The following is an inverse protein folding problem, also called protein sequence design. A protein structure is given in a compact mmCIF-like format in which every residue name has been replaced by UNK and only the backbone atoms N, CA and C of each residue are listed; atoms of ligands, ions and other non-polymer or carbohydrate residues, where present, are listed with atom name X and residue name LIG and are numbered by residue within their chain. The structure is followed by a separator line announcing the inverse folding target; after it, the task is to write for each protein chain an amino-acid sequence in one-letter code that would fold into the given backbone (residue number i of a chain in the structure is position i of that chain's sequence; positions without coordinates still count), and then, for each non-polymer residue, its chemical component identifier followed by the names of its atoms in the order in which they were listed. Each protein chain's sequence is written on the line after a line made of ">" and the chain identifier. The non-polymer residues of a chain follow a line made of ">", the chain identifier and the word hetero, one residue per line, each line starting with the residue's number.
data_IF_804252721978
#
_entry.id   IF_804252721978
#
_cell.length_a   1.000
_cell.length_b   1.000
_cell.length_c   1.000
_cell.angle_alpha   90.00
_cell.angle_beta   90.00
_cell.angle_gamma   90.00
#
_symmetry.space_group_name_H-M   'P 1'
#
loop_
_entity.id
_entity.type
_entity.pdbx_description
1 polymer ?
#
# COMPACT_ATOMS: atom_id res chain seq x y z
N UNK A 1 -3.90 22.81 -19.40
CA UNK A 1 -3.29 22.13 -18.45
C UNK A 1 -2.31 20.52 -19.05
N UNK A 2 -1.17 20.66 -18.08
CA UNK A 2 0.09 19.07 -18.43
C UNK A 2 -0.98 18.11 -18.08
N UNK A 3 -0.44 17.35 -19.27
CA UNK A 3 -1.57 15.66 -19.57
C UNK A 3 -0.39 14.90 -18.15
N UNK A 4 0.71 15.07 -18.16
CA UNK A 4 1.66 14.56 -16.97
C UNK A 4 1.04 14.96 -15.53
N UNK A 5 0.33 16.31 -15.16
CA UNK A 5 -0.16 16.53 -14.10
C UNK A 5 -1.65 15.81 -14.01
N UNK A 6 -2.35 15.76 -14.94
CA UNK A 6 -3.82 15.17 -15.03
C UNK A 6 -3.23 13.30 -14.92
N UNK A 7 -2.20 12.99 -15.41
CA UNK A 7 -1.78 11.57 -14.54
C UNK A 7 -1.19 11.08 -13.58
N UNK A 8 -0.67 12.17 -12.94
CA UNK A 8 0.00 12.02 -11.84
C UNK A 8 -1.57 12.20 -10.61
N UNK A 9 -2.04 13.51 -11.05
CA UNK A 9 -3.22 13.53 -9.84
C UNK A 9 -3.94 12.15 -9.95
N UNK A 10 -4.76 11.57 -11.14
CA UNK A 10 -5.22 10.39 -10.88
C UNK A 10 -4.98 9.27 -10.92
N UNK A 11 -3.45 9.00 -9.97
CA UNK A 11 -2.77 7.79 -8.92
C UNK A 11 -2.63 8.85 -7.98
N UNK A 12 -1.93 9.49 -7.86
CA UNK A 12 -1.34 10.41 -6.29
C UNK A 12 -2.65 11.20 -5.40
N UNK A 13 -3.82 11.25 -6.30
CA UNK A 13 -4.80 12.26 -5.38
C UNK A 13 -5.99 11.35 -5.07
N UNK A 14 -6.22 10.31 -6.36
CA UNK A 14 -7.41 9.69 -6.50
C UNK A 14 -7.47 8.36 -6.04
N UNK A 15 -6.35 7.38 -6.51
CA UNK A 15 -6.12 6.35 -6.45
C UNK A 15 -5.23 5.88 -5.30
N UNK A 16 -5.78 6.62 -3.96
CA UNK A 16 -4.30 6.26 -2.64
C UNK A 16 -5.38 5.46 -1.23
N UNK A 17 -4.00 4.66 -0.99
CA UNK A 17 -4.19 3.75 0.35
C UNK A 17 -4.91 4.56 1.23
N UNK A 18 -4.64 5.40 1.34
CA UNK A 18 -5.80 6.18 2.77
C UNK A 18 -7.08 6.47 2.00
N UNK A 19 -7.36 6.94 1.22
CA UNK A 19 -8.54 7.74 0.11
C UNK A 19 -9.63 5.79 0.14
N UNK A 20 -8.85 5.22 -0.30
CA UNK A 20 -9.93 3.40 -0.43
C UNK A 20 -10.07 3.10 1.53
N UNK A 21 -9.12 3.35 1.66
CA UNK A 21 -9.15 2.78 3.21
C UNK A 21 -10.42 3.73 4.26
N UNK A 22 -10.60 5.40 3.61
CA UNK A 22 -11.56 6.19 4.40
C UNK A 22 -13.10 5.75 3.65
N UNK A 23 -12.91 5.30 2.77
CA UNK A 23 -14.35 4.94 1.96
C UNK A 23 -14.84 3.91 2.96
N UNK A 24 -13.61 2.68 3.15
CA UNK A 24 -14.24 1.64 3.17
C UNK A 24 -14.56 1.93 5.20
N UNK A 25 -13.75 2.79 5.64
CA UNK A 25 -13.69 3.08 7.20
C UNK A 25 -15.44 3.77 7.19
N UNK A 26 -15.51 4.25 6.49
CA UNK A 26 -16.89 5.26 5.71
C UNK A 26 -18.07 4.05 5.40
N UNK A 27 -18.02 3.35 4.71
CA UNK A 27 -18.73 1.90 4.79
C UNK A 27 -19.44 1.30 5.90
N UNK A 28 -18.26 0.60 6.56
CA UNK A 28 -18.20 -0.44 7.92
C UNK A 28 -19.27 0.56 8.56
N UNK A 29 -20.12 -0.65 9.24
CA UNK A 29 -20.68 -0.15 10.63
C UNK A 29 -20.53 0.57 11.62
N UNK A 30 -21.48 1.52 12.24
CA UNK A 30 -20.76 2.03 13.58
C UNK A 30 -19.84 0.92 14.62
N UNK A 31 -20.56 0.24 15.17
CA UNK A 31 -19.67 -0.55 15.87
C UNK A 31 -19.03 -1.27 15.55
N UNK A 32 -18.44 -1.56 14.34
CA UNK A 32 -17.27 -2.67 13.91
C UNK A 32 -15.84 -1.26 14.22
N UNK A 33 -15.95 0.05 13.99
CA UNK A 33 -15.57 1.44 14.05
C UNK A 33 -15.03 1.33 15.28
N UNK A 34 -16.17 1.43 16.29
CA UNK A 34 -16.28 1.17 17.75
C UNK A 34 -14.65 0.48 18.83
N UNK A 35 -15.30 -1.10 17.95
CA UNK A 35 -14.95 -2.36 17.92
C UNK A 35 -13.42 -1.69 17.46
N UNK A 36 -12.96 -1.16 16.49
CA UNK A 36 -11.45 -1.82 16.26
C UNK A 36 -10.63 -0.41 16.92
N UNK A 37 -11.26 1.10 17.39
CA UNK A 37 -11.03 2.15 17.96
C UNK A 37 -10.51 1.33 19.33
N UNK A 38 -12.09 0.58 19.87
CA UNK A 38 -11.60 0.07 21.15
C UNK A 38 -10.43 -0.87 21.55
N UNK A 39 -9.95 -1.72 20.51
CA UNK A 39 -9.03 -2.35 20.02
C UNK A 39 -7.74 -1.71 19.68
N UNK A 40 -7.51 -0.44 19.56
CA UNK A 40 -6.30 0.21 19.43
C UNK A 40 -5.66 0.74 20.74
N UNK A 41 -6.82 1.06 21.09
CA UNK A 41 -7.27 1.38 22.53
C UNK A 41 -6.54 0.65 23.67
N UNK A 42 -6.99 -0.08 23.17
CA UNK A 42 -6.49 -1.57 24.56
C UNK A 42 -5.45 -1.93 24.37
N UNK A 43 -4.39 -1.59 22.77
CA UNK A 43 -3.65 -2.24 22.51
C UNK A 43 -2.19 -1.07 23.12
N UNK A 44 -2.64 -0.05 22.99
CA UNK A 44 -1.92 1.07 23.44
C UNK A 44 -1.88 1.02 24.68
N UNK A 45 -2.60 0.78 25.53
CA UNK A 45 -2.69 1.05 27.12
C UNK A 45 -2.28 -0.25 27.80
N UNK A 46 -2.37 -1.41 27.20
CA UNK A 46 -1.28 -2.45 27.38
C UNK A 46 0.06 -2.49 27.47
N UNK A 47 0.42 -1.97 26.07
CA UNK A 47 1.53 -1.49 25.87
C UNK A 47 2.38 -0.36 27.16
N UNK A 48 1.59 0.43 27.36
CA UNK A 48 2.27 1.81 28.35
C UNK A 48 2.14 0.77 29.09
N UNK A 49 0.94 -0.14 29.76
CA UNK A 49 1.15 -0.50 31.57
C UNK A 49 2.64 -2.00 31.32
N UNK A 50 2.48 -2.45 30.06
CA UNK A 50 3.88 -3.41 29.77
C UNK A 50 5.14 -2.73 30.50
N UNK A 51 5.49 -1.58 29.90
CA UNK A 51 6.42 -0.56 30.49
C UNK A 51 6.77 -0.48 31.97
N UNK A 52 5.26 -0.03 32.70
CA UNK A 52 4.97 0.22 33.93
C UNK A 52 5.10 -0.67 34.88
N UNK A 53 4.56 -1.95 34.75
CA UNK A 53 4.26 -2.81 35.37
C UNK A 53 5.37 -3.66 35.48
N UNK A 54 5.90 -4.21 34.53
CA UNK A 54 6.83 -5.31 34.01
C UNK A 54 6.35 -6.74 34.75
N UNK A 55 5.69 -7.66 34.15
CA UNK A 55 4.91 -8.25 34.08
C UNK A 55 4.24 -9.53 32.76
N UNK A 56 3.64 -10.05 33.30
CA UNK A 56 2.70 -10.97 32.62
C UNK A 56 1.42 -10.50 31.72
N UNK A 57 1.47 -9.03 31.78
CA UNK A 57 0.67 -8.24 30.65
C UNK A 57 1.35 -8.31 29.03
N UNK A 58 2.23 -8.78 29.30
CA UNK A 58 2.94 -9.89 27.69
C UNK A 58 1.94 -10.04 26.47
N UNK A 59 1.26 -10.76 27.23
CA UNK A 59 0.20 -12.14 26.66
C UNK A 59 -0.91 -11.12 26.22
N UNK A 60 -1.87 -10.39 26.82
CA UNK A 60 -2.96 -9.30 26.26
C UNK A 60 -1.94 -8.39 25.53
N UNK A 61 -0.81 -7.70 25.40
CA UNK A 61 -0.16 -7.06 24.21
C UNK A 61 -0.52 -8.06 23.20
N UNK A 62 -0.04 -9.10 22.90
CA UNK A 62 0.10 -10.29 21.87
C UNK A 62 -1.26 -10.39 21.45
N UNK A 63 -2.07 -10.75 22.44
CA UNK A 63 -3.69 -11.17 21.96
C UNK A 63 -3.98 -9.65 20.88
N UNK A 64 -4.22 -8.65 21.65
CA UNK A 64 -4.55 -7.31 21.23
C UNK A 64 -3.95 -6.86 19.72
N UNK A 65 -2.61 -7.73 20.12
CA UNK A 65 -2.40 -7.13 18.14
C UNK A 65 -2.17 -7.93 17.24
N UNK A 66 -2.36 -9.50 17.50
CA UNK A 66 -2.84 -10.55 16.42
C UNK A 66 -4.40 -10.29 16.51
N UNK A 67 -5.52 -9.73 17.07
CA UNK A 67 -6.58 -9.25 17.15
C UNK A 67 -6.98 -8.50 15.91
N UNK A 68 -6.07 -7.16 16.05
CA UNK A 68 -5.84 -6.03 15.21
C UNK A 68 -5.37 -6.17 13.77
N UNK A 69 -4.29 -7.21 13.58
CA UNK A 69 -3.87 -8.05 12.64
C UNK A 69 -5.05 -8.63 11.70
N UNK A 70 -5.96 -9.38 12.24
CA UNK A 70 -6.65 -10.49 12.12
C UNK A 70 -7.85 -9.42 11.10
N UNK A 71 -8.27 -8.51 12.21
CA UNK A 71 -9.21 -7.23 12.04
C UNK A 71 -8.79 -6.62 10.63
N UNK A 72 -7.53 -5.94 10.76
CA UNK A 72 -6.94 -5.26 9.68
C UNK A 72 -7.01 -6.20 8.50
N UNK A 73 -6.90 -7.10 8.23
CA UNK A 73 -6.77 -8.33 6.96
C UNK A 73 -8.63 -8.58 6.56
N UNK A 74 -9.65 -8.96 7.49
CA UNK A 74 -10.79 -9.08 7.23
C UNK A 74 -11.17 -7.24 6.36
N UNK A 75 -10.89 -6.38 7.22
CA UNK A 75 -11.41 -4.86 6.27
C UNK A 75 -11.19 -4.94 5.30
N UNK A 76 -9.30 -5.13 4.94
CA UNK A 76 -8.90 -5.36 3.50
C UNK A 76 -9.91 -6.24 2.30
N UNK A 77 -10.04 -7.54 2.74
CA UNK A 77 -11.18 -8.02 2.26
C UNK A 77 -12.37 -7.45 1.86
N UNK A 78 -13.26 -7.03 2.97
CA UNK A 78 -14.68 -6.02 2.67
C UNK A 78 -14.47 -5.09 1.95
N UNK A 79 -13.16 -4.49 1.94
CA UNK A 79 -12.61 -3.50 0.85
C UNK A 79 -12.84 -4.23 -0.62
N UNK A 80 -12.59 -4.92 -0.68
CA UNK A 80 -12.22 -5.52 -2.18
C UNK A 80 -13.48 -6.10 -2.75
N UNK A 81 -14.45 -6.80 -1.47
CA UNK A 81 -15.81 -7.14 -2.11
C UNK A 81 -16.81 -5.91 -1.80
N UNK A 82 -16.62 -5.26 -1.39
CA UNK A 82 -18.29 -4.05 -1.68
C UNK A 82 -17.75 -2.86 -2.80
N UNK A 83 -16.81 -2.86 -2.84
CA UNK A 83 -16.41 -1.74 -4.37
C UNK A 83 -16.14 -2.68 -6.04
N UNK A 84 -15.97 -4.12 -5.50
CA UNK A 84 -16.18 -4.68 -7.13
C UNK A 84 -17.24 -6.12 -7.05
N UNK A 85 -18.23 -6.63 -6.04
CA UNK A 85 -18.36 -7.85 -6.20
C UNK A 85 -19.47 -8.27 -7.08
N UNK A 86 -19.33 -7.55 -8.13
CA UNK A 86 -20.51 -7.75 -9.26
C UNK A 86 -19.94 -7.54 -10.59
N UNK A 87 -18.43 -7.63 -10.51
CA UNK A 87 -17.55 -7.99 -12.22
C UNK A 87 -17.47 -9.18 -12.69
N UNK A 88 -18.36 -9.88 -13.01
CA UNK A 88 -18.64 -11.13 -13.54
C UNK A 88 -17.73 -11.25 -15.04
N UNK A 89 -16.91 -12.00 -15.09
CA UNK A 89 -16.21 -12.92 -16.17
C UNK A 89 -15.44 -12.05 -17.40
N UNK A 90 -14.66 -10.67 -17.27
CA UNK A 90 -13.94 -10.18 -18.16
C UNK A 90 -12.59 -9.15 -18.22
N UNK A 91 -11.65 -10.05 -16.92
CA UNK A 91 -11.21 -9.40 -16.82
C UNK A 91 -9.85 -10.45 -16.53
N UNK A 92 -8.82 -10.32 -17.66
CA UNK A 92 -7.48 -11.62 -17.84
C UNK A 92 -6.31 -11.28 -16.73
N UNK A 93 -6.59 -11.06 -15.50
CA UNK A 93 -5.49 -10.51 -14.57
C UNK A 93 -5.89 -11.87 -12.80
N UNK A 94 -5.04 -12.42 -13.12
CA UNK A 94 -4.81 -13.12 -11.71
C UNK A 94 -3.78 -12.63 -10.93
N UNK A 95 -4.80 -12.61 -9.76
CA UNK A 95 -4.38 -12.50 -8.18
C UNK A 95 -4.05 -10.45 -8.02
N UNK A 96 -4.61 -11.11 -6.18
CA UNK A 96 -4.58 -9.91 -5.28
C UNK A 96 -4.91 -8.36 -5.84
N UNK A 97 -6.35 -8.09 -6.14
CA UNK A 97 -7.26 -7.55 -5.53
C UNK A 97 -7.09 -5.78 -5.16
N UNK A 98 -6.21 -5.66 -4.52
CA UNK A 98 -5.49 -4.44 -4.43
C UNK A 98 -4.85 -3.69 -5.51
N UNK A 99 -4.22 -3.68 -5.79
CA UNK A 99 -3.80 -2.91 -7.26
C UNK A 99 -4.51 -3.38 -8.44
N UNK A 100 -5.48 -3.55 -8.50
CA UNK A 100 -6.95 -3.76 -9.72
C UNK A 100 -7.66 -2.63 -9.53
N UNK A 101 -8.32 -3.08 -7.85
CA UNK A 101 -9.25 -1.54 -8.21
C UNK A 101 -8.27 -0.33 -8.15
N UNK A 102 -6.80 0.13 -7.72
CA UNK A 102 -6.45 1.50 -7.99
C UNK A 102 -6.18 1.72 -9.68
N UNK A 103 -6.12 0.27 -10.28
CA UNK A 103 -5.92 0.42 -11.83
C UNK A 103 -6.95 0.83 -12.29
N UNK A 104 -8.13 0.68 -11.45
CA UNK A 104 -9.51 0.83 -12.50
C UNK A 104 -10.18 2.17 -11.90
N UNK A 105 -9.73 2.33 -10.69
CA UNK A 105 -10.05 4.19 -10.61
C UNK A 105 -9.27 5.02 -11.20
N UNK A 106 -7.90 5.04 -11.27
CA UNK A 106 -7.07 5.50 -12.44
C UNK A 106 -7.62 5.49 -13.69
N UNK A 107 -7.98 3.96 -14.34
CA UNK A 107 -8.76 4.15 -15.89
C UNK A 107 -9.68 5.09 -15.55
N UNK A 108 -10.75 4.78 -15.15
CA UNK A 108 -11.96 5.42 -14.93
C UNK A 108 -11.45 6.98 -14.83
N UNK A 109 -10.92 7.45 -14.47
CA UNK A 109 -10.39 9.43 -14.65
C UNK A 109 -9.20 9.37 -15.86
N UNK A 110 -8.79 8.73 -15.97
CA UNK A 110 -7.97 9.19 -17.46
C UNK A 110 -9.31 8.80 -18.76
N UNK A 111 -9.68 7.83 -18.44
CA UNK A 111 -11.30 8.49 -19.61
C UNK A 111 -11.72 9.37 -19.28
N UNK A 112 -12.53 9.88 -18.19
CA UNK A 112 -13.35 11.08 -18.21
C UNK A 112 -12.57 12.24 -18.50
N UNK A 113 -11.56 12.39 -18.33
CA UNK A 113 -10.82 13.43 -18.82
C UNK A 113 -9.79 13.54 -20.54
N UNK A 114 -10.56 12.41 -21.21
CA UNK A 114 -10.05 11.68 -22.26
C UNK A 114 -8.62 11.65 -22.80
N UNK A 115 -7.58 11.06 -21.78
CA UNK A 115 -6.32 10.91 -22.19
C UNK A 115 -6.27 9.66 -23.05
N UNK A 116 -5.52 9.64 -24.14
CA UNK A 116 -5.56 8.23 -25.34
C UNK A 116 -4.26 8.07 -24.66
N UNK A 117 -3.87 6.76 -25.07
CA UNK A 117 -2.65 6.01 -25.25
C UNK A 117 -1.73 7.14 -25.79
N UNK A 118 -1.30 7.76 -27.04
CA UNK A 118 -0.11 8.76 -27.38
C UNK A 118 0.06 9.66 -26.03
N UNK A 119 -0.71 10.01 -25.46
CA UNK A 119 -0.33 11.06 -24.13
C UNK A 119 -0.03 10.48 -23.00
N UNK A 120 -0.82 9.48 -23.09
CA UNK A 120 0.13 8.56 -21.61
C UNK A 120 1.99 8.08 -22.03
N UNK A 121 1.67 7.50 -23.31
CA UNK A 121 3.49 7.34 -23.92
C UNK A 121 3.94 8.02 -23.91
N UNK A 122 3.61 9.70 -24.01
CA UNK A 122 4.68 10.47 -23.73
C UNK A 122 5.13 11.04 -21.98
N UNK A 123 4.35 10.20 -21.37
CA UNK A 123 4.58 10.63 -19.76
C UNK A 123 5.85 9.59 -19.82
N UNK A 124 6.14 8.71 -20.29
CA UNK A 124 6.95 7.34 -19.68
C UNK A 124 8.08 8.27 -18.89
N UNK A 125 9.25 8.88 -20.39
CA UNK A 125 9.96 10.06 -19.97
C UNK A 125 10.62 10.37 -18.58
N UNK A 126 9.52 11.14 -18.42
CA UNK A 126 9.41 11.96 -17.42
C UNK A 126 9.17 11.44 -15.78
N UNK A 127 7.91 9.68 -16.11
CA UNK A 127 7.96 9.04 -14.93
C UNK A 127 9.24 8.03 -14.56
N UNK A 128 10.51 7.75 -15.74
CA UNK A 128 11.56 7.18 -15.95
C UNK A 128 12.54 8.21 -14.71
N UNK A 129 12.87 9.20 -15.32
CA UNK A 129 13.40 10.54 -14.65
C UNK A 129 13.31 10.73 -13.08
N UNK A 130 11.89 10.65 -12.31
CA UNK A 130 11.08 10.77 -11.35
C UNK A 130 12.08 9.38 -10.77
N UNK A 131 11.60 8.23 -11.38
CA UNK A 131 12.46 6.78 -10.66
C UNK A 131 13.88 6.75 -10.18
N UNK A 132 14.13 7.22 -11.58
CA UNK A 132 16.08 7.33 -11.31
C UNK A 132 16.37 8.23 -10.48
N UNK A 133 15.78 9.73 -10.27
CA UNK A 133 15.83 10.58 -8.66
C UNK A 133 15.57 9.74 -7.74
N UNK A 134 14.51 9.39 -7.75
CA UNK A 134 14.52 8.83 -6.55
C UNK A 134 15.05 7.50 -6.19
N UNK A 135 15.00 6.42 -6.63
CA UNK A 135 16.16 5.49 -6.44
C UNK A 135 17.77 6.01 -5.54
N UNK A 136 17.94 7.06 -6.41
CA UNK A 136 19.34 7.87 -6.34
C UNK A 136 19.30 8.03 -4.80
N UNK A 137 18.16 8.99 -4.11
CA UNK A 137 18.20 9.64 -3.28
C UNK A 137 17.74 8.37 -2.11
N UNK A 138 17.35 7.59 -2.19
CA UNK A 138 16.57 6.29 -1.86
C UNK A 138 18.07 5.55 -1.00
N UNK A 139 19.55 5.66 -2.29
CA UNK A 139 20.18 4.80 -2.13
C UNK A 139 21.01 6.18 -1.09
N UNK A 140 21.20 7.16 -1.18
CA UNK A 140 21.81 8.14 -0.03
C UNK A 140 21.61 7.93 1.88
N UNK A 141 20.08 8.00 1.84
CA UNK A 141 19.26 7.38 2.57
C UNK A 141 19.49 6.24 3.38
N UNK A 142 19.73 5.37 2.59
CA UNK A 142 19.69 3.92 3.18
C UNK A 142 20.93 3.72 3.69
N UNK A 143 22.15 4.23 2.99
CA UNK A 143 23.50 4.24 3.48
C UNK A 143 23.51 5.09 5.29
N UNK A 144 22.58 6.34 5.14
CA UNK A 144 22.68 7.24 6.67
C UNK A 144 21.40 5.74 7.64
N UNK A 145 20.74 5.46 7.06
CA UNK A 145 19.78 4.90 8.04
C UNK A 145 20.89 3.25 8.26
N UNK A 146 21.42 2.62 7.69
CA UNK A 146 22.35 1.69 7.81
C UNK A 146 23.14 2.20 8.86
N UNK A 147 24.17 3.20 8.89
CA UNK A 147 25.40 3.56 9.85
C UNK A 147 24.61 4.17 10.80
N UNK A 148 23.32 4.58 10.75
CA UNK A 148 22.98 5.00 12.25
C UNK A 148 22.30 4.07 12.94
N UNK A 149 21.62 2.87 12.29
CA UNK A 149 21.17 1.61 12.73
C UNK A 149 22.85 1.15 13.71
N UNK A 150 24.10 0.53 13.21
CA UNK A 150 25.09 0.06 13.10
C UNK A 150 25.84 0.80 14.24
N UNK A 151 25.69 2.37 14.54
CA UNK A 151 25.36 3.02 16.16
C UNK A 151 24.89 2.80 17.07
N UNK A 152 23.63 2.66 16.54
CA UNK A 152 22.29 2.10 17.68
C UNK A 152 22.76 0.44 18.32
N UNK A 153 22.83 -0.28 17.01
CA UNK A 153 23.64 -1.17 17.68
C UNK A 153 24.66 -1.67 18.18
N UNK A 154 25.52 -0.54 18.47
CA UNK A 154 26.85 -0.73 19.34
C UNK A 154 26.85 -0.46 20.34
N UNK A 155 25.74 0.85 20.54
CA UNK A 155 25.34 1.59 21.79
C UNK A 155 24.36 -0.13 22.53
N UNK A 156 23.33 -0.68 21.86
CA UNK A 156 22.63 -1.50 23.03
C UNK A 156 23.47 -2.42 23.30
N UNK A 157 24.32 -3.11 22.27
CA UNK A 157 25.50 -4.09 23.05
C UNK A 157 26.01 -3.81 24.03
N UNK A 158 26.24 -2.56 23.93
CA UNK A 158 27.52 -2.12 25.26
C UNK A 158 26.49 -2.02 26.33
N UNK A 159 24.93 -1.74 25.88
CA UNK A 159 24.42 -1.68 27.19
C UNK A 159 23.71 -2.71 27.84
N UNK A 160 23.73 -4.26 26.87
CA UNK A 160 23.30 -5.69 27.07
C UNK A 160 24.29 -6.10 27.58
N UNK A 161 25.71 -5.61 27.44
CA UNK A 161 26.40 -6.81 29.16
C UNK A 161 26.07 -6.14 30.53
N UNK A 162 25.49 -5.28 30.57
CA UNK A 162 25.13 -4.56 32.16
C UNK A 162 23.60 -4.56 32.60
N UNK A 163 22.49 -5.65 31.38
CA UNK A 163 21.19 -5.84 32.01
C UNK A 163 21.20 -6.76 32.18
N UNK A 164 20.29 -7.09 33.61
CA UNK A 164 19.98 -8.46 34.26
C UNK A 164 18.86 -9.35 32.97
N UNK A 165 18.66 -10.33 33.27
CA UNK A 165 17.54 -11.39 32.14
C UNK A 165 16.22 -10.93 32.19
N UNK A 166 15.51 -10.39 33.19
CA UNK A 166 14.08 -9.65 33.41
C UNK A 166 14.31 -8.70 32.26
N UNK A 167 15.20 -7.79 32.61
CA UNK A 167 15.36 -6.41 31.45
C UNK A 167 15.32 -6.75 30.00
N UNK A 168 16.52 -7.55 29.79
CA UNK A 168 17.00 -8.29 28.42
C UNK A 168 15.12 -8.66 28.23
N UNK A 169 14.59 -9.53 28.34
CA UNK A 169 13.51 -10.04 28.17
C UNK A 169 12.26 -9.17 27.88
N UNK A 170 12.00 -8.05 28.68
CA UNK A 170 11.58 -6.94 28.16
C UNK A 170 11.72 -6.06 27.52
N UNK A 171 13.28 -6.08 26.79
CA UNK A 171 13.90 -5.37 25.88
C UNK A 171 13.07 -5.80 24.61
N UNK A 172 13.47 -7.20 24.42
CA UNK A 172 13.62 -8.13 23.55
C UNK A 172 12.30 -8.28 22.85
N UNK A 173 10.44 -7.75 23.96
CA UNK A 173 9.73 -7.91 23.95
C UNK A 173 9.07 -6.44 22.92
N UNK A 174 9.78 -5.41 23.48
CA UNK A 174 9.10 -4.01 23.41
C UNK A 174 10.23 -3.78 21.87
N UNK A 175 11.35 -4.66 21.05
CA UNK A 175 11.21 -4.59 20.02
C UNK A 175 11.22 -5.54 18.78
N UNK A 176 10.27 -6.66 19.20
CA UNK A 176 9.10 -7.53 18.77
C UNK A 176 7.85 -6.53 18.35
N UNK A 177 7.72 -6.07 19.39
CA UNK A 177 6.57 -5.11 19.15
C UNK A 177 6.45 -3.55 18.04
N UNK A 178 7.28 -3.58 18.39
CA UNK A 178 8.04 -2.20 17.84
C UNK A 178 8.32 -2.89 15.99
N UNK A 179 8.78 -3.84 15.75
CA UNK A 179 9.18 -4.20 14.64
C UNK A 179 7.66 -4.64 14.14
N UNK A 180 6.87 -5.32 14.67
CA UNK A 180 5.61 -5.68 13.85
C UNK A 180 4.46 -4.32 13.93
N UNK A 181 4.49 -3.09 14.41
CA UNK A 181 3.85 -1.92 14.29
C UNK A 181 4.90 -1.08 12.88
N UNK A 182 5.73 -1.45 12.79
CA UNK A 182 6.69 -0.70 11.34
C UNK A 182 6.15 -1.66 10.34
N UNK A 183 5.68 -2.91 10.31
CA UNK A 183 5.41 -3.76 9.28
C UNK A 183 4.11 -3.45 9.11
N UNK A 184 3.17 -3.07 10.13
CA UNK A 184 2.16 -2.83 10.15
C UNK A 184 1.85 -1.55 9.03
N UNK A 185 2.35 0.00 9.66
CA UNK A 185 2.71 0.87 8.82
C UNK A 185 2.84 1.18 7.50
N UNK A 186 4.36 -0.04 7.26
CA UNK A 186 5.18 -0.22 6.27
C UNK A 186 4.06 -0.97 4.89
N UNK A 187 3.36 -1.83 5.49
CA UNK A 187 1.92 -2.43 4.59
C UNK A 187 1.55 -1.60 3.88
N UNK A 188 0.73 -0.22 5.58
CA UNK A 188 -0.23 0.49 5.03
C UNK A 188 0.12 1.67 4.14
N UNK A 189 1.56 1.75 4.27
CA UNK A 189 1.59 2.90 3.26
C UNK A 189 3.01 2.21 1.85
N UNK A 190 2.75 2.47 0.84
CA UNK A 190 4.07 1.91 0.21
C UNK A 190 4.84 2.62 -0.35
N UNK A 191 6.08 2.47 -0.60
CA UNK A 191 7.12 3.43 -0.39
C UNK A 191 7.43 4.14 -1.87
N UNK A 192 8.17 5.65 -1.46
CA UNK A 192 7.95 6.54 -2.84
C UNK A 192 8.12 5.97 -4.59
N UNK A 193 9.09 4.69 -3.50
CA UNK A 193 9.81 4.23 -5.46
C UNK A 193 8.81 3.00 -5.76
N UNK A 194 8.06 2.70 -4.63
CA UNK A 194 6.89 1.62 -5.02
C UNK A 194 6.16 2.10 -5.52
N UNK A 195 5.14 3.52 -5.29
CA UNK A 195 4.36 4.24 -6.03
C UNK A 195 4.60 4.48 -7.29
N UNK A 196 5.86 4.96 -7.56
CA UNK A 196 6.61 5.38 -9.18
C UNK A 196 6.56 4.15 -10.31
N UNK A 197 7.07 2.69 -9.29
CA UNK A 197 6.61 2.02 -10.23
C UNK A 197 5.30 1.18 -10.22
N UNK A 198 4.77 1.29 -9.72
CA UNK A 198 3.00 1.26 -9.68
C UNK A 198 2.45 1.95 -10.53
N UNK A 199 2.71 2.99 -10.63
CA UNK A 199 2.22 4.07 -11.54
C UNK A 199 2.37 3.71 -13.09
N UNK A 200 3.80 3.07 -13.18
CA UNK A 200 4.25 2.86 -14.44
C UNK A 200 3.95 1.44 -14.85
N UNK A 201 3.56 0.40 -14.06
CA UNK A 201 2.74 -1.00 -14.47
C UNK A 201 1.14 -0.37 -14.63
N UNK A 202 1.08 1.07 -14.30
CA UNK A 202 -0.96 1.18 -14.33
C UNK A 202 -0.68 1.70 -15.78
N UNK A 203 0.23 2.49 -16.04
CA UNK A 203 0.29 3.32 -17.61
C UNK A 203 1.04 2.05 -18.95
N UNK A 204 1.37 1.32 -18.67
CA UNK A 204 1.33 -0.23 -19.08
C UNK A 204 0.34 -0.44 -19.39
N UNK A 205 -0.22 -1.09 -18.32
CA UNK A 205 -1.39 -1.91 -18.75
C UNK A 205 -2.81 -1.03 -19.40
N UNK A 206 -2.67 -0.16 -19.41
CA UNK A 206 -3.61 1.26 -20.00
C UNK A 206 -3.23 1.01 -21.28
N UNK A 207 -2.18 1.33 -21.92
CA UNK A 207 -1.93 0.78 -23.10
C UNK A 207 -2.03 0.17 -24.08
N UNK A 208 -1.66 -1.30 -22.98
CA UNK A 208 -1.82 -2.57 -23.61
C UNK A 208 -3.13 -2.79 -23.60
N UNK A 209 -4.28 -2.40 -22.79
CA UNK A 209 -5.43 -2.69 -23.32
C UNK A 209 -6.29 -1.64 -24.18
N UNK A 210 -5.56 -0.34 -24.30
CA UNK A 210 -5.85 0.57 -25.66
C UNK A 210 -5.28 -0.33 -26.90
N UNK A 211 -4.16 -0.88 -27.01
CA UNK A 211 -3.92 -1.58 -28.08
C UNK A 211 -4.69 -2.48 -28.39
N UNK A 212 -5.33 -3.51 -27.67
CA UNK A 212 -5.91 -5.07 -27.84
C UNK A 212 -7.25 -4.01 -28.25
N UNK A 213 -7.78 -3.47 -27.59
CA UNK A 213 -8.76 -3.05 -28.36
C UNK A 213 -9.03 -2.37 -29.21
N UNK A 214 -8.23 -1.38 -29.68
CA UNK A 214 -7.62 -0.84 -31.02
C UNK A 214 -7.42 -2.35 -32.02
N UNK A 215 -6.61 -3.28 -31.76
CA UNK A 215 -6.73 -4.72 -32.58
C UNK A 215 -8.33 -5.24 -33.37
N UNK A 216 -8.88 -5.07 -31.97
CA UNK A 216 -10.21 -6.12 -32.34
C UNK A 216 -11.09 -4.85 -33.25
N UNK A 217 -11.02 -3.67 -32.94
CA UNK A 217 -11.45 -2.62 -33.71
C UNK A 217 -11.06 -2.99 -34.99
N UNK A 218 -9.68 -2.87 -35.54
CA UNK A 218 -9.34 -2.96 -37.03
C UNK A 218 -9.79 -4.28 -37.67
N UNK A 219 -9.89 -6.09 -36.48
CA UNK A 219 -10.39 -6.69 -37.28
C UNK A 219 -11.63 -6.81 -37.30
N UNK A 220 -12.46 -6.25 -36.93
CA UNK A 220 -13.82 -6.07 -36.99
C UNK A 220 -14.30 -5.38 -37.95
N UNK A 221 -13.67 -4.41 -38.02
CA UNK A 221 -13.66 -3.47 -39.53
C UNK A 221 -13.46 -4.12 -40.82
N UNK A 222 -12.26 -4.30 -40.91
CA UNK A 222 -11.51 -5.42 -42.07
C UNK A 222 -12.79 -6.50 -42.53
N UNK A 223 -13.44 -7.23 -41.60
CA UNK A 223 -14.10 -8.22 -41.44
C UNK A 223 -15.61 -7.53 -42.29
N UNK A 224 -15.82 -6.67 -42.33
CA UNK A 224 -16.94 -5.62 -42.44
C UNK A 224 -17.21 -5.15 -44.20
N UNK A 225 -15.30 -5.18 -44.64
CA UNK A 225 -15.41 -4.70 -46.16
C UNK A 225 -14.62 -5.63 -46.77
N UNK A 226 -14.34 -7.02 -46.32
CA UNK A 226 -14.23 -7.71 -47.53
C UNK A 226 -15.10 -8.16 -48.18
N UNK A 227 -14.58 -8.00 -49.56
CA UNK A 227 -15.87 -8.30 -51.01
C UNK A 227 -16.16 -9.85 -50.76
N UNK A 228 -17.36 -9.89 -51.08
CA UNK A 228 -17.54 -11.61 -51.00
C UNK A 228 -17.50 -12.12 -52.17
#
# INVERSE_FOLDING_TARGET
>A
MSYWKVVWDAYHAEATRLKIFLGVWDSTSLWERFYTIALVVVFLLSLVLFFILQGWLLVPVLLAEVALIVKFTSLNEKMVYEEFGDQEAKQPLKSQNYQDTRYLMFKKKLKKSFIGEPTIRGCFELLDSQIDIVATESSATKKIVTFSLGLLAGLVGSVWSRMEYAELALVAAAIISFMLLIVVVASAFPSKLEKLKELRYFMLLYCHEASITNRARRTAFSRRFAPR
#
